data_IF_048115964095
#
_entry.id   IF_048115964095
#
_cell.length_a   1.000
_cell.length_b   1.000
_cell.length_c   1.000
_cell.angle_alpha   90.00
_cell.angle_beta   90.00
_cell.angle_gamma   90.00
#
_symmetry.space_group_name_H-M   'P 1'
#
loop_
_entity.id
_entity.type
_entity.pdbx_description
1 polymer ?
#
# COMPACT_ATOMS: atom_id res chain seq x y z
N UNK A 1 -56.88 -23.64 -59.32
CA UNK A 1 -56.78 -24.84 -58.73
C UNK A 1 -55.38 -23.90 -58.30
N UNK A 2 -55.52 -22.03 -58.20
CA UNK A 2 -54.55 -21.12 -57.37
C UNK A 2 -54.46 -21.26 -56.48
N UNK A 3 -55.90 -21.26 -55.52
CA UNK A 3 -55.83 -20.79 -53.78
C UNK A 3 -55.42 -21.59 -53.10
N UNK A 4 -55.12 -23.28 -52.91
CA UNK A 4 -54.49 -23.56 -52.41
C UNK A 4 -53.26 -24.04 -52.35
N UNK A 5 -52.40 -23.64 -52.68
CA UNK A 5 -50.81 -23.28 -53.24
C UNK A 5 -50.13 -22.33 -51.94
N UNK A 6 -51.11 -21.35 -52.07
CA UNK A 6 -50.73 -20.24 -51.17
C UNK A 6 -50.86 -20.19 -50.07
N UNK A 7 -51.97 -20.93 -49.40
CA UNK A 7 -52.36 -21.18 -48.16
C UNK A 7 -51.52 -22.16 -47.60
N UNK A 8 -50.65 -23.56 -48.03
CA UNK A 8 -49.61 -24.30 -47.82
C UNK A 8 -48.78 -23.74 -47.79
N UNK A 9 -47.87 -22.32 -48.07
CA UNK A 9 -46.95 -21.26 -48.28
C UNK A 9 -47.01 -20.70 -46.98
N UNK A 10 -47.82 -20.05 -46.53
CA UNK A 10 -48.33 -19.47 -45.06
C UNK A 10 -48.18 -19.86 -44.18
N UNK A 11 -48.44 -21.41 -44.05
CA UNK A 11 -48.28 -22.07 -42.99
C UNK A 11 -47.16 -22.84 -42.50
N UNK A 12 -46.34 -22.91 -43.95
CA UNK A 12 -44.89 -23.25 -43.64
C UNK A 12 -43.98 -22.06 -43.33
N UNK A 13 -44.32 -21.04 -44.06
CA UNK A 13 -43.13 -19.79 -42.98
C UNK A 13 -43.72 -19.35 -41.51
N UNK A 14 -45.01 -19.63 -41.55
CA UNK A 14 -45.33 -19.27 -40.03
C UNK A 14 -44.84 -20.37 -38.89
N UNK A 15 -44.70 -21.90 -39.45
CA UNK A 15 -44.18 -22.41 -38.88
C UNK A 15 -42.22 -22.60 -38.42
N UNK A 16 -42.00 -21.94 -39.71
CA UNK A 16 -40.73 -21.74 -39.48
C UNK A 16 -40.27 -20.35 -38.45
N UNK A 17 -40.99 -19.51 -38.58
CA UNK A 17 -40.90 -18.26 -37.44
C UNK A 17 -41.10 -18.08 -35.90
N UNK A 18 -42.02 -19.59 -35.39
CA UNK A 18 -42.51 -19.74 -34.67
C UNK A 18 -41.22 -20.77 -34.36
N UNK A 19 -40.57 -21.35 -34.56
CA UNK A 19 -38.95 -21.92 -34.58
C UNK A 19 -37.98 -21.39 -34.66
N UNK A 20 -38.16 -20.21 -35.01
CA UNK A 20 -36.92 -19.68 -34.91
C UNK A 20 -36.78 -18.77 -33.61
N UNK A 21 -38.13 -18.02 -33.31
CA UNK A 21 -38.61 -17.45 -31.95
C UNK A 21 -38.41 -18.09 -30.64
N UNK A 22 -38.58 -19.74 -30.97
CA UNK A 22 -38.48 -20.07 -29.85
C UNK A 22 -36.78 -20.39 -29.39
N UNK A 23 -36.15 -20.65 -30.57
CA UNK A 23 -35.08 -20.50 -30.96
C UNK A 23 -34.19 -19.28 -29.87
N UNK A 24 -34.40 -18.30 -30.50
CA UNK A 24 -33.98 -16.61 -29.72
C UNK A 24 -34.67 -16.93 -28.20
N UNK A 25 -35.39 -17.44 -27.89
CA UNK A 25 -35.88 -17.18 -26.35
C UNK A 25 -34.95 -18.39 -25.50
N UNK A 26 -34.09 -19.39 -26.42
CA UNK A 26 -33.74 -20.14 -25.29
C UNK A 26 -32.09 -19.70 -25.50
N UNK A 27 -31.76 -18.85 -26.62
CA UNK A 27 -30.31 -18.04 -26.23
C UNK A 27 -30.60 -16.96 -25.25
N UNK A 28 -31.98 -16.35 -25.10
CA UNK A 28 -31.74 -14.97 -24.17
C UNK A 28 -31.87 -15.33 -23.06
N UNK A 29 -31.92 -16.78 -21.97
CA UNK A 29 -31.94 -17.43 -21.16
C UNK A 29 -30.95 -17.96 -20.36
N UNK A 30 -29.47 -17.67 -20.78
CA UNK A 30 -28.22 -17.19 -20.08
C UNK A 30 -28.31 -16.38 -19.32
N UNK A 31 -29.04 -16.82 -18.12
CA UNK A 31 -28.29 -15.99 -16.67
C UNK A 31 -27.04 -15.71 -17.14
N UNK A 32 -26.26 -14.11 -16.81
CA UNK A 32 -25.34 -13.64 -16.39
C UNK A 32 -23.84 -14.66 -16.09
N UNK A 33 -23.44 -15.22 -16.41
CA UNK A 33 -22.65 -16.10 -15.77
C UNK A 33 -21.47 -15.11 -15.09
N UNK A 34 -21.49 -15.61 -13.95
CA UNK A 34 -20.47 -14.65 -12.57
C UNK A 34 -19.15 -14.41 -13.22
N UNK A 35 -18.88 -12.82 -13.29
CA UNK A 35 -16.90 -12.92 -14.17
C UNK A 35 -16.47 -13.63 -13.49
N UNK A 36 -16.76 -14.12 -12.29
CA UNK A 36 -15.88 -15.27 -11.30
C UNK A 36 -15.14 -16.52 -12.58
N UNK A 37 -16.44 -17.08 -13.52
CA UNK A 37 -16.23 -18.56 -14.09
C UNK A 37 -15.25 -18.14 -15.61
N UNK A 38 -14.88 -16.71 -15.60
CA UNK A 38 -13.75 -16.17 -16.51
C UNK A 38 -12.86 -16.20 -16.19
N UNK A 39 -12.44 -16.00 -14.98
CA UNK A 39 -10.96 -15.60 -14.20
C UNK A 39 -9.98 -17.16 -14.62
N UNK A 40 -8.67 -16.97 -14.51
CA UNK A 40 -7.73 -18.33 -14.04
C UNK A 40 -7.84 -18.79 -13.15
N UNK A 41 -8.04 -20.36 -12.12
CA UNK A 41 -8.27 -20.46 -11.02
C UNK A 41 -7.80 -19.36 -9.62
N UNK A 42 -6.48 -19.47 -10.09
CA UNK A 42 -5.50 -18.67 -8.69
C UNK A 42 -5.74 -17.31 -8.88
N UNK A 43 -6.32 -16.47 -10.23
CA UNK A 43 -6.98 -15.36 -10.16
C UNK A 43 -8.09 -15.22 -9.32
N UNK A 44 -8.71 -16.35 -9.51
CA UNK A 44 -10.04 -16.55 -8.84
C UNK A 44 -9.91 -16.51 -7.41
N UNK A 45 -8.87 -17.34 -7.27
CA UNK A 45 -8.52 -17.74 -5.40
C UNK A 45 -7.64 -16.60 -4.65
N UNK A 46 -6.84 -15.98 -4.98
CA UNK A 46 -6.44 -14.44 -4.81
C UNK A 46 -7.31 -13.64 -4.45
N UNK A 47 -7.94 -13.01 -5.47
CA UNK A 47 -9.77 -11.96 -5.45
C UNK A 47 -10.15 -12.60 -4.61
N UNK A 48 -10.66 -14.20 -4.05
CA UNK A 48 -11.72 -14.02 -3.13
C UNK A 48 -11.28 -13.86 -1.92
N UNK A 49 -9.87 -14.60 -1.65
CA UNK A 49 -8.93 -14.45 -0.38
C UNK A 49 -9.09 -12.93 -0.33
N UNK A 50 -8.41 -11.77 -0.91
CA UNK A 50 -8.65 -10.44 -0.46
C UNK A 50 -9.70 -10.49 -0.66
N UNK A 51 -10.79 -10.33 -1.05
CA UNK A 51 -12.46 -10.06 -0.79
C UNK A 51 -12.91 -10.80 0.82
N UNK A 52 -12.78 -12.01 0.92
CA UNK A 52 -12.45 -12.17 2.80
C UNK A 52 -12.39 -11.33 3.59
N UNK A 53 -10.56 -10.86 3.15
CA UNK A 53 -9.73 -9.63 3.80
C UNK A 53 -10.85 -8.08 4.10
N UNK A 54 -11.27 -7.91 2.95
CA UNK A 54 -12.29 -6.81 2.96
C UNK A 54 -13.63 -7.02 3.60
N UNK A 55 -13.92 -7.87 4.48
CA UNK A 55 -14.72 -8.09 6.03
C UNK A 55 -14.23 -7.79 6.96
N UNK A 56 -13.48 -7.75 7.24
CA UNK A 56 -12.33 -7.39 8.84
C UNK A 56 -12.40 -5.77 9.13
N UNK A 57 -11.94 -5.74 10.22
CA UNK A 57 -11.77 -3.96 10.54
C UNK A 57 -11.16 -3.23 9.48
N UNK A 58 -11.18 -2.28 9.20
CA UNK A 58 -10.76 -1.65 8.01
C UNK A 58 -10.16 -0.05 8.95
N UNK A 59 -9.51 0.20 10.28
CA UNK A 59 -9.18 1.00 10.91
C UNK A 59 -7.93 0.68 10.46
N UNK A 60 -6.86 2.42 10.21
CA UNK A 60 -5.87 2.40 10.12
C UNK A 60 -4.42 1.59 11.14
N UNK A 61 -4.20 0.74 11.29
CA UNK A 61 -3.23 0.58 12.33
C UNK A 61 -1.58 1.18 12.33
N UNK A 62 -1.60 1.64 11.19
CA UNK A 62 -0.18 2.32 10.81
C UNK A 62 -0.01 3.68 11.79
N UNK A 63 1.67 4.14 11.65
CA UNK A 63 1.64 5.54 11.90
C UNK A 63 1.91 6.24 10.55
N UNK A 64 1.09 6.03 9.29
CA UNK A 64 1.04 7.13 8.29
C UNK A 64 -0.20 7.23 7.77
N UNK A 65 -0.73 8.28 7.78
CA UNK A 65 -2.12 9.10 7.45
C UNK A 65 -2.63 8.42 5.98
N UNK A 66 -3.27 7.46 6.14
CA UNK A 66 -4.21 7.33 5.24
C UNK A 66 -5.49 8.33 4.45
N UNK A 67 -5.72 8.62 3.01
CA UNK A 67 -6.37 9.67 2.44
C UNK A 67 -7.97 8.80 3.00
N UNK A 68 -8.07 7.50 2.48
CA UNK A 68 -9.09 6.85 3.05
C UNK A 68 -9.58 6.70 4.55
N UNK A 69 -9.02 7.22 5.49
CA UNK A 69 -9.13 7.43 6.92
C UNK A 69 -9.80 8.49 7.23
N UNK A 70 -10.06 9.66 6.15
CA UNK A 70 -11.45 10.14 6.46
C UNK A 70 -12.74 9.73 6.22
N UNK A 71 -12.81 9.12 5.68
CA UNK A 71 -14.15 7.89 5.18
C UNK A 71 -14.81 7.28 6.29
N UNK A 72 -16.00 7.07 6.47
CA UNK A 72 -16.41 6.36 7.45
C UNK A 72 -16.29 4.61 7.06
N UNK A 73 -16.47 3.70 7.87
CA UNK A 73 -15.93 2.54 8.11
C UNK A 73 -16.59 1.98 6.49
N UNK A 74 -17.91 1.76 6.19
CA UNK A 74 -18.63 1.35 5.57
C UNK A 74 -18.40 1.97 4.32
N UNK A 75 -18.01 2.96 4.06
CA UNK A 75 -17.70 3.98 2.52
C UNK A 75 -16.44 3.52 2.14
N UNK A 76 -15.39 3.34 2.92
CA UNK A 76 -14.05 2.69 2.83
C UNK A 76 -14.46 1.66 2.20
N UNK A 77 -15.04 0.45 3.14
CA UNK A 77 -15.34 -0.79 2.71
C UNK A 77 -15.95 -0.86 1.29
N UNK A 78 -16.97 -0.13 0.80
CA UNK A 78 -17.39 -0.09 -0.32
C UNK A 78 -16.64 0.21 -1.58
N UNK A 79 -15.60 1.19 -1.12
CA UNK A 79 -15.04 1.60 -2.19
C UNK A 79 -13.74 0.26 -2.53
N UNK A 80 -13.21 0.00 -1.56
CA UNK A 80 -12.64 -0.96 -1.61
C UNK A 80 -13.04 -2.47 -2.41
N UNK A 81 -13.85 -2.56 -2.01
CA UNK A 81 -14.44 -3.93 -2.56
C UNK A 81 -14.96 -3.17 -4.13
N UNK A 82 -15.30 -1.90 -4.21
CA UNK A 82 -15.65 -1.29 -6.01
C UNK A 82 -14.12 -1.47 -6.36
N UNK A 83 -13.20 -1.06 -5.89
CA UNK A 83 -11.74 -1.23 -6.88
C UNK A 83 -11.16 -2.77 -7.20
N UNK A 84 -11.34 -3.42 -5.99
CA UNK A 84 -11.28 -4.81 -6.26
C UNK A 84 -12.16 -5.31 -7.37
N UNK A 85 -13.45 -5.67 -7.94
CA UNK A 85 -14.69 -5.44 -8.65
C UNK A 85 -13.70 -5.02 -10.07
N UNK A 86 -12.96 -3.77 -10.02
CA UNK A 86 -12.55 -3.14 -11.28
C UNK A 86 -11.36 -3.69 -11.63
N UNK A 87 -10.95 -4.08 -10.47
CA UNK A 87 -9.67 -5.00 -11.01
C UNK A 87 -9.79 -6.53 -11.69
N UNK A 88 -11.18 -7.13 -11.15
CA UNK A 88 -11.93 -8.63 -11.65
C UNK A 88 -11.79 -7.89 -13.21
N UNK A 89 -12.21 -6.93 -13.72
CA UNK A 89 -12.85 -6.38 -14.73
C UNK A 89 -12.01 -6.00 -15.79
N UNK A 90 -10.57 -5.29 -15.25
CA UNK A 90 -9.71 -5.54 -15.91
C UNK A 90 -8.77 -6.26 -16.34
N UNK A 91 -8.86 -7.05 -15.46
CA UNK A 91 -8.22 -8.07 -15.82
C UNK A 91 -8.60 -9.83 -16.85
N UNK A 92 -9.99 -9.36 -17.08
CA UNK A 92 -11.11 -10.22 -17.88
C UNK A 92 -10.92 -9.29 -19.04
N UNK A 93 -10.94 -8.35 -19.44
CA UNK A 93 -10.59 -7.64 -20.36
C UNK A 93 -9.16 -7.43 -21.25
N UNK A 94 -8.28 -7.97 -20.68
CA UNK A 94 -6.67 -7.77 -20.53
C UNK A 94 -6.57 -9.44 -21.40
N UNK A 95 -7.56 -10.19 -21.07
CA UNK A 95 -7.33 -11.88 -21.38
C UNK A 95 -7.95 -11.39 -22.41
N UNK A 96 -9.22 -11.24 -22.89
CA UNK A 96 -10.00 -11.01 -24.12
C UNK A 96 -9.07 -10.50 -25.16
N UNK A 97 -8.45 -9.45 -24.58
CA UNK A 97 -7.96 -8.54 -25.77
C UNK A 97 -6.34 -9.21 -26.48
N UNK A 98 -6.24 -10.17 -25.91
CA UNK A 98 -4.83 -11.18 -25.71
C UNK A 98 -3.65 -10.97 -25.59
N UNK A 99 -4.00 -9.75 -24.75
CA UNK A 99 -2.23 -8.40 -24.43
C UNK A 99 -1.12 -9.79 -24.29
N UNK A 100 -0.20 -9.41 -24.52
CA UNK A 100 1.42 -10.38 -24.56
C UNK A 100 1.83 -9.47 -23.02
N UNK A 101 2.87 -10.18 -21.86
CA UNK A 101 3.00 -10.06 -20.98
C UNK A 101 4.13 -9.42 -21.06
N UNK A 102 5.16 -9.15 -22.18
CA UNK A 102 5.79 -7.85 -22.91
C UNK A 102 5.25 -6.55 -22.47
N UNK A 103 3.44 -6.41 -23.31
CA UNK A 103 2.83 -5.20 -22.93
C UNK A 103 2.63 -4.39 -21.87
N UNK A 104 2.51 -5.35 -20.49
CA UNK A 104 2.19 -5.24 -19.28
C UNK A 104 2.94 -3.53 -18.65
N UNK A 105 4.34 -3.62 -19.19
CA UNK A 105 5.25 -2.82 -18.88
C UNK A 105 5.04 -1.43 -19.36
N UNK A 106 4.33 -1.33 -20.38
CA UNK A 106 4.21 -0.36 -20.94
C UNK A 106 2.61 0.21 -20.94
N UNK A 107 1.97 -0.42 -20.84
CA UNK A 107 0.18 -0.49 -19.80
C UNK A 107 0.15 -0.29 -18.90
N UNK A 108 1.58 -0.22 -17.88
CA UNK A 108 1.19 -0.12 -16.09
C UNK A 108 0.42 1.08 -15.80
N UNK A 109 0.94 2.15 -16.39
CA UNK A 109 0.30 3.87 -15.92
C UNK A 109 -1.24 3.73 -16.93
N UNK A 110 -1.23 3.19 -17.83
CA UNK A 110 -2.88 3.29 -18.22
C UNK A 110 -3.62 2.59 -17.31
N UNK A 111 -3.44 1.51 -17.27
CA UNK A 111 -4.23 0.53 -16.40
C UNK A 111 -4.48 1.28 -14.89
N UNK A 112 -3.39 1.71 -14.44
CA UNK A 112 -3.98 2.46 -13.14
C UNK A 112 -4.13 3.20 -12.73
N UNK A 113 -4.75 4.05 -13.98
CA UNK A 113 -5.14 5.22 -14.24
C UNK A 113 -6.72 5.20 -14.75
N UNK A 114 -6.90 3.81 -15.55
CA UNK A 114 -8.26 3.11 -15.81
C UNK A 114 -9.31 2.90 -14.97
N UNK A 115 -8.35 2.12 -14.12
CA UNK A 115 -8.51 1.58 -12.26
C UNK A 115 -9.40 2.74 -11.80
N UNK A 116 -8.29 3.82 -11.47
CA UNK A 116 -8.32 5.06 -10.68
C UNK A 116 -9.56 5.68 -10.92
N UNK A 117 -9.74 6.08 -12.40
CA UNK A 117 -10.97 6.98 -13.00
C UNK A 117 -12.77 6.48 -13.09
N UNK A 118 -12.54 4.71 -13.32
CA UNK A 118 -13.72 3.83 -13.13
C UNK A 118 -14.01 4.06 -11.29
N UNK A 119 -13.13 3.85 -10.84
CA UNK A 119 -13.54 3.69 -9.48
C UNK A 119 -14.19 5.38 -8.31
N UNK A 120 -13.43 6.40 -9.25
CA UNK A 120 -14.15 7.85 -9.32
C UNK A 120 -15.47 7.65 -9.73
N UNK A 121 -15.77 7.05 -11.24
CA UNK A 121 -17.06 7.65 -11.36
C UNK A 121 -17.99 6.92 -10.86
N UNK A 122 -18.09 5.42 -10.67
CA UNK A 122 -18.73 4.46 -9.77
C UNK A 122 -19.04 4.78 -8.64
N UNK A 123 -17.89 5.03 -7.67
CA UNK A 123 -18.14 5.66 -6.07
C UNK A 123 -18.70 6.81 -6.12
N UNK A 124 -18.28 7.83 -6.49
CA UNK A 124 -18.99 9.33 -6.71
C UNK A 124 -20.88 9.16 -7.94
N UNK A 125 -20.54 8.10 -8.43
CA UNK A 125 -21.80 8.32 -9.46
C UNK A 125 -21.76 9.16 -10.96
N UNK A 126 -21.56 8.78 -11.66
CA UNK A 126 -21.69 9.10 -12.99
C UNK A 126 -21.80 10.51 -13.04
N UNK A 127 -23.14 10.91 -13.29
CA UNK A 127 -23.55 11.66 -13.00
C UNK A 127 -24.50 12.71 -12.08
N UNK A 128 -23.84 12.54 -10.72
CA UNK A 128 -23.42 13.00 -9.30
C UNK A 128 -22.99 14.87 -9.85
N UNK A 129 -24.28 15.53 -9.38
CA UNK A 129 -23.96 17.52 -9.27
C UNK A 129 -23.80 17.31 -7.97
N UNK A 130 -23.11 18.72 -7.50
CA UNK A 130 -22.83 19.03 -6.00
C UNK A 130 -23.13 20.50 -6.01
N UNK A 131 -24.13 21.04 -5.29
CA UNK A 131 -24.83 22.56 -5.26
C UNK A 131 -23.60 22.98 -4.14
N UNK A 132 -23.10 23.97 -4.59
CA UNK A 132 -21.76 24.81 -3.60
C UNK A 132 -21.95 25.78 -3.66
N UNK A 133 -22.63 26.82 -2.69
CA UNK A 133 -23.35 27.99 -3.06
C UNK A 133 -24.37 28.01 -4.34
N UNK A 134 -24.34 29.11 -4.74
CA UNK A 134 -25.18 29.12 -6.22
C UNK A 134 -25.05 28.17 -7.51
N UNK A 135 -23.49 27.92 -6.96
CA UNK A 135 -23.25 26.81 -8.79
C UNK A 135 -23.50 25.36 -8.50
N UNK A 136 -24.33 24.83 -9.70
CA UNK A 136 -24.07 23.16 -9.78
C UNK A 136 -22.90 22.87 -10.26
N UNK A 137 -21.81 21.82 -9.70
CA UNK A 137 -21.01 21.38 -9.97
C UNK A 137 -20.79 20.15 -10.48
N UNK A 138 -20.16 19.57 -11.28
CA UNK A 138 -20.11 18.56 -11.93
C UNK A 138 -19.10 17.32 -11.27
N UNK A 139 -19.57 17.02 -10.19
CA UNK A 139 -18.59 16.47 -9.25
C UNK A 139 -17.72 15.32 -9.78
N UNK A 140 -18.10 14.34 -10.32
CA UNK A 140 -16.75 13.53 -10.78
C UNK A 140 -15.72 14.35 -11.79
N UNK A 141 -16.81 15.23 -12.28
CA UNK A 141 -15.63 15.71 -13.86
C UNK A 141 -14.94 16.66 -12.82
N UNK A 142 -14.83 17.33 -12.43
CA UNK A 142 -14.01 18.37 -11.32
C UNK A 142 -13.16 17.10 -10.33
N UNK A 143 -13.36 16.32 -9.98
CA UNK A 143 -12.51 14.98 -9.52
C UNK A 143 -11.09 14.77 -10.55
N UNK A 144 -11.66 13.94 -11.76
CA UNK A 144 -11.06 14.14 -12.36
C UNK A 144 -10.15 14.55 -13.09
N UNK A 145 -9.93 15.99 -13.35
CA UNK A 145 -9.23 17.35 -13.43
C UNK A 145 -7.28 17.17 -12.65
N UNK A 146 -7.53 16.41 -11.53
CA UNK A 146 -6.45 15.87 -10.83
C UNK A 146 -5.86 14.61 -11.10
N UNK A 147 -6.18 14.18 -12.02
CA UNK A 147 -6.13 12.59 -13.28
C UNK A 147 -3.92 12.78 -12.96
N UNK A 148 -3.28 13.48 -13.32
CA UNK A 148 -1.81 14.06 -13.69
C UNK A 148 -1.17 14.10 -12.49
N UNK A 149 -1.90 15.08 -11.44
CA UNK A 149 -1.48 14.92 -9.89
C UNK A 149 -1.59 13.91 -9.29
N UNK A 150 -2.42 12.87 -9.21
CA UNK A 150 -2.97 11.84 -8.59
C UNK A 150 -1.88 10.92 -9.63
N UNK A 151 -1.67 10.64 -10.77
CA UNK A 151 -1.18 10.05 -11.37
C UNK A 151 0.49 9.85 -11.08
N UNK A 152 1.39 11.17 -10.85
CA UNK A 152 2.40 11.21 -10.52
C UNK A 152 2.57 10.70 -8.92
N UNK A 153 1.51 11.57 -7.71
CA UNK A 153 1.93 11.71 -6.82
C UNK A 153 1.58 10.06 -5.98
N UNK A 154 0.88 9.23 -6.98
CA UNK A 154 -0.07 8.11 -5.70
C UNK A 154 0.14 6.77 -6.65
N UNK A 155 -0.01 7.15 -8.24
CA UNK A 155 -0.41 5.62 -9.09
C UNK A 155 0.77 5.28 -9.60
N UNK A 156 1.86 6.39 -9.81
CA UNK A 156 3.11 5.78 -10.48
C UNK A 156 3.95 5.55 -9.52
N UNK A 157 4.02 5.19 -8.09
CA UNK A 157 4.42 4.89 -7.21
C UNK A 157 4.04 3.73 -6.55
N UNK A 158 2.83 3.00 -7.03
CA UNK A 158 2.19 1.79 -6.63
C UNK A 158 3.74 1.12 -6.69
N UNK A 159 4.29 0.12 -6.47
CA UNK A 159 5.19 -1.28 -6.62
C UNK A 159 4.41 -2.17 -7.65
N UNK A 160 4.99 -3.02 -8.13
CA UNK A 160 4.72 -4.66 -8.29
C UNK A 160 3.64 -4.80 -9.03
N UNK A 161 3.00 -3.64 -9.55
CA UNK A 161 1.49 -3.68 -10.62
C UNK A 161 2.03 -4.59 -11.88
N UNK A 162 3.25 -4.73 -12.59
CA UNK A 162 3.43 -5.14 -13.52
C UNK A 162 3.38 -7.05 -12.92
N UNK A 163 3.92 -7.50 -12.25
CA UNK A 163 4.60 -8.13 -11.76
C UNK A 163 3.36 -8.86 -11.34
N UNK A 164 2.29 -8.28 -10.47
CA UNK A 164 0.71 -8.63 -10.00
C UNK A 164 0.12 -8.96 -10.73
N UNK A 165 0.58 -8.36 -11.98
CA UNK A 165 -0.79 -8.44 -13.21
C UNK A 165 -0.67 -9.63 -14.43
N UNK A 166 1.09 -9.90 -14.40
CA UNK A 166 1.69 -10.94 -14.99
C UNK A 166 1.35 -12.12 -14.28
N UNK A 167 1.71 -12.48 -12.86
CA UNK A 167 1.18 -13.17 -12.12
C UNK A 167 -0.53 -13.93 -12.60
N UNK A 168 -1.33 -12.91 -12.38
CA UNK A 168 -2.68 -13.37 -12.73
C UNK A 168 -2.96 -13.76 -13.48
N UNK A 169 -2.32 -13.03 -15.05
CA UNK A 169 -3.08 -13.70 -16.37
C UNK A 169 -1.97 -14.53 -17.14
N UNK A 170 -0.75 -14.87 -16.92
CA UNK A 170 -0.09 -15.61 -17.57
C UNK A 170 0.99 -16.98 -17.53
N UNK A 171 1.24 -17.13 -15.77
CA UNK A 171 1.72 -18.20 -15.31
C UNK A 171 3.20 -17.65 -15.23
N UNK A 172 3.34 -16.64 -15.46
CA UNK A 172 4.82 -16.10 -14.85
C UNK A 172 5.13 -16.69 -13.32
N UNK A 173 6.41 -16.55 -12.94
CA UNK A 173 6.53 -17.09 -11.80
C UNK A 173 6.92 -15.25 -10.95
N UNK A 174 6.64 -14.78 -9.94
CA UNK A 174 7.01 -14.10 -9.01
C UNK A 174 8.21 -13.93 -8.59
N UNK A 175 8.62 -12.83 -8.50
CA UNK A 175 10.23 -12.65 -7.25
C UNK A 175 9.78 -12.52 -6.13
N UNK A 176 10.49 -13.62 -5.55
CA UNK A 176 10.20 -13.71 -4.26
C UNK A 176 11.95 -13.36 -3.29
N UNK A 177 12.10 -12.43 -2.89
CA UNK A 177 13.54 -11.70 -2.24
C UNK A 177 14.53 -11.99 -3.37
N UNK A 178 14.08 -11.93 -4.46
CA UNK A 178 14.90 -12.25 -6.20
C UNK A 178 15.13 -13.57 -6.32
N UNK A 179 14.55 -13.96 -5.96
CA UNK A 179 14.24 -15.76 -6.52
C UNK A 179 13.21 -15.99 -7.19
N UNK A 180 13.11 -16.43 -8.44
CA UNK A 180 12.02 -17.06 -9.25
C UNK A 180 11.29 -17.97 -8.93
N UNK A 181 9.97 -18.05 -8.45
CA UNK A 181 9.03 -19.18 -7.85
C UNK A 181 7.87 -19.94 -9.06
N UNK A 182 8.30 -20.90 -8.83
CA UNK A 182 7.12 -21.31 -10.10
C UNK A 182 5.86 -21.17 -9.44
N UNK A 183 4.61 -21.15 -9.74
CA UNK A 183 2.99 -21.02 -9.79
C UNK A 183 2.32 -21.89 -8.88
N UNK A 184 2.63 -22.52 -8.14
CA UNK A 184 2.18 -23.48 -7.61
C UNK A 184 2.97 -23.49 -5.94
N UNK A 185 3.62 -22.50 -5.59
CA UNK A 185 4.16 -22.18 -4.14
C UNK A 185 3.01 -21.78 -3.83
N UNK A 186 2.52 -21.69 -1.94
CA UNK A 186 2.12 -20.82 -1.45
C UNK A 186 2.67 -19.71 -0.98
N UNK A 187 3.63 -19.27 -1.01
CA UNK A 187 4.32 -17.69 -0.85
C UNK A 187 4.05 -17.13 -1.94
N UNK A 188 4.40 -17.42 -2.91
CA UNK A 188 3.77 -16.87 -4.20
C UNK A 188 2.28 -16.20 -4.18
N UNK A 189 1.59 -17.22 -3.46
CA UNK A 189 -0.31 -16.62 -3.92
C UNK A 189 -0.27 -15.78 -2.69
N UNK A 190 0.20 -15.93 -1.43
CA UNK A 190 0.43 -15.06 0.06
C UNK A 190 1.09 -13.80 -0.70
N UNK A 191 2.04 -13.69 -1.26
CA UNK A 191 3.04 -12.42 -1.87
C UNK A 191 2.19 -11.78 -3.16
N UNK A 192 1.24 -12.19 -3.78
CA UNK A 192 0.24 -11.68 -4.88
C UNK A 192 -0.58 -11.23 -4.10
N UNK A 193 -1.44 -11.58 -3.08
CA UNK A 193 -2.26 -11.14 -1.82
C UNK A 193 -1.53 -9.52 -1.58
N UNK A 194 -0.37 -10.19 -0.92
CA UNK A 194 0.05 -8.48 -0.43
C UNK A 194 0.15 -7.25 -1.52
N UNK A 195 0.72 -7.50 -2.58
CA UNK A 195 0.94 -6.82 -3.73
C UNK A 195 -0.83 -6.38 -4.13
N UNK A 196 -1.79 -7.03 -3.86
CA UNK A 196 -3.00 -6.80 -4.38
C UNK A 196 -3.68 -6.29 -3.53
N UNK A 197 -3.64 -6.24 -2.26
CA UNK A 197 -4.20 -5.47 -1.28
C UNK A 197 -4.00 -3.97 -0.86
N UNK A 198 -1.83 -4.13 -1.53
CA UNK A 198 -1.70 -2.48 -1.23
C UNK A 198 -1.79 -1.67 -2.72
N UNK A 199 -2.31 -2.68 -3.79
CA UNK A 199 -2.87 -1.68 -4.89
C UNK A 199 -3.82 -1.27 -4.82
N UNK A 200 -5.34 -1.70 -3.80
CA UNK A 200 -6.58 -1.76 -3.42
C UNK A 200 -6.30 -0.74 -2.29
N UNK A 201 -5.71 -0.86 -1.74
CA UNK A 201 -5.58 0.59 -1.13
C UNK A 201 -5.23 2.35 -1.44
N UNK A 202 -3.85 1.66 -2.12
CA UNK A 202 -3.28 2.82 -2.81
C UNK A 202 -4.11 3.57 -3.49
N UNK A 203 -5.12 2.84 -4.17
CA UNK A 203 -6.06 3.33 -5.59
C UNK A 203 -7.31 3.88 -4.74
N UNK A 204 -7.58 3.27 -3.88
CA UNK A 204 -8.27 3.92 -2.82
C UNK A 204 -8.09 5.35 -2.25
N UNK A 205 -6.84 5.53 -1.72
CA UNK A 205 -6.05 6.69 -1.50
C UNK A 205 -6.41 8.23 -2.32
N UNK A 206 -6.08 7.89 -3.60
CA UNK A 206 -6.00 8.38 -5.13
C UNK A 206 -7.37 8.68 -5.27
N UNK A 207 -8.34 7.77 -5.08
CA UNK A 207 -9.45 8.12 -5.13
C UNK A 207 -10.11 9.28 -4.59
N UNK A 208 -9.56 9.18 -2.76
CA UNK A 208 -10.09 10.01 -1.76
C UNK A 208 -9.06 11.38 -2.09
N UNK A 209 -8.23 11.55 -2.78
CA UNK A 209 -7.01 12.55 -2.55
C UNK A 209 -7.93 14.20 -3.62
N UNK A 210 -8.55 13.89 -4.36
CA UNK A 210 -9.39 14.73 -5.42
C UNK A 210 -10.25 15.48 -4.55
N UNK A 211 -11.18 14.75 -4.15
CA UNK A 211 -12.14 14.82 -2.78
C UNK A 211 -11.71 15.71 -1.60
N UNK A 212 -10.71 15.78 -1.27
CA UNK A 212 -9.97 16.54 -0.13
C UNK A 212 -9.67 17.90 -0.94
N UNK A 213 -9.12 17.77 -2.25
CA UNK A 213 -8.54 18.95 -2.60
C UNK A 213 -9.52 19.43 -2.81
N UNK A 214 -10.95 19.33 -2.93
CA UNK A 214 -12.11 20.04 -4.40
C UNK A 214 -12.99 20.46 -2.99
N UNK A 215 -13.50 19.24 -2.10
CA UNK A 215 -14.84 19.32 -1.37
C UNK A 215 -14.93 18.92 -0.10
N UNK A 216 -13.60 19.10 0.55
CA UNK A 216 -13.35 18.58 2.41
C UNK A 216 -14.72 18.67 2.79
N UNK A 217 -14.68 20.41 2.61
CA UNK A 217 -15.75 21.36 3.27
C UNK A 217 -17.34 21.50 2.71
N UNK A 218 -18.07 20.40 1.95
CA UNK A 218 -18.91 20.21 1.88
C UNK A 218 -19.57 19.71 2.38
N UNK A 219 -20.95 20.16 2.91
CA UNK A 219 -21.37 19.44 4.04
C UNK A 219 -22.22 18.32 3.59
N UNK A 220 -22.66 18.08 2.25
CA UNK A 220 -23.31 16.45 1.94
C UNK A 220 -22.16 15.77 1.61
N UNK A 221 -21.13 16.42 1.02
CA UNK A 221 -19.81 15.22 1.01
C UNK A 221 -19.24 15.06 2.61
N UNK A 222 -19.77 15.81 3.92
CA UNK A 222 -19.07 15.23 5.13
C UNK A 222 -20.31 14.14 5.37
N UNK A 223 -21.79 14.52 5.31
CA UNK A 223 -22.65 13.81 5.66
C UNK A 223 -23.03 12.77 5.53
N UNK A 224 -22.63 12.30 3.97
CA UNK A 224 -22.28 10.75 3.37
C UNK A 224 -21.24 10.23 3.54
N UNK A 225 -19.77 10.55 3.51
CA UNK A 225 -18.58 9.66 2.87
C UNK A 225 -17.82 10.12 4.59
N UNK A 226 -17.45 10.80 5.41
CA UNK A 226 -16.65 11.12 6.28
C UNK A 226 -17.45 10.68 7.75
N UNK A 227 -16.40 9.57 8.62
CA UNK A 227 -16.18 9.29 10.16
C UNK A 227 -16.80 10.67 10.56
N UNK A 228 -17.85 10.03 11.41
CA UNK A 228 -18.02 11.16 12.47
C UNK A 228 -17.26 12.32 13.06
N UNK A 229 -15.79 11.50 13.95
CA UNK A 229 -14.61 12.06 14.24
C UNK A 229 -13.86 12.96 13.66
N UNK A 230 -14.02 13.15 12.35
CA UNK A 230 -13.37 13.79 11.43
C UNK A 230 -14.37 15.27 10.64
N UNK A 231 -15.64 15.25 11.17
CA UNK A 231 -16.59 16.08 10.70
C UNK A 231 -16.00 17.49 10.19
N UNK A 232 -15.52 18.01 11.85
CA UNK A 232 -15.46 19.34 12.10
C UNK A 232 -14.63 19.84 11.28
N UNK A 233 -14.59 21.39 10.94
CA UNK A 233 -13.30 22.00 10.19
C UNK A 233 -12.04 21.70 10.26
N UNK A 234 -11.92 22.44 11.78
CA UNK A 234 -10.46 22.21 12.00
C UNK A 234 -10.22 20.52 12.11
N UNK A 235 -10.86 19.58 12.62
CA UNK A 235 -10.52 18.02 12.32
C UNK A 235 -9.91 17.60 10.77
N UNK A 236 -10.73 18.21 9.82
CA UNK A 236 -10.16 17.67 8.34
C UNK A 236 -9.14 19.16 7.65
N UNK A 237 -9.00 20.24 8.31
CA UNK A 237 -7.71 20.76 8.18
C UNK A 237 -6.38 19.91 9.05
N UNK A 238 -6.77 19.52 10.10
CA UNK A 238 -6.03 18.59 10.74
C UNK A 238 -4.96 17.48 10.26
N UNK A 239 -6.13 17.00 9.76
CA UNK A 239 -5.83 15.44 8.38
C UNK A 239 -5.19 16.27 7.36
N UNK A 240 -5.82 16.93 6.55
CA UNK A 240 -5.61 17.66 5.55
C UNK A 240 -3.83 17.52 5.52
N UNK A 241 -3.42 18.29 6.82
CA UNK A 241 -1.95 18.88 7.07
C UNK A 241 -1.14 17.82 7.48
N UNK A 242 -1.39 17.10 7.90
CA UNK A 242 -1.26 15.67 8.10
C UNK A 242 -0.89 14.89 7.11
N UNK A 243 -1.50 14.58 5.92
CA UNK A 243 -1.60 14.46 4.56
C UNK A 243 -0.42 15.40 4.10
N UNK A 244 -0.39 16.15 3.91
CA UNK A 244 0.78 17.01 3.34
C UNK A 244 1.76 17.09 4.05
N UNK A 245 2.11 16.76 5.06
CA UNK A 245 3.23 16.26 5.74
C UNK A 245 3.90 14.81 5.51
N UNK A 246 2.90 13.95 5.13
CA UNK A 246 3.41 12.80 4.94
C UNK A 246 4.14 12.64 3.54
N UNK A 247 3.53 13.52 2.11
CA UNK A 247 3.62 13.86 1.10
C UNK A 247 5.57 14.31 1.47
N UNK A 248 5.60 15.25 1.97
CA UNK A 248 6.78 15.77 1.75
C UNK A 248 8.19 15.23 2.60
N UNK A 249 7.54 14.24 3.47
CA UNK A 249 8.49 13.30 4.19
C UNK A 249 8.92 12.21 3.89
N UNK A 250 7.82 11.63 2.87
CA UNK A 250 7.66 10.62 1.65
C UNK A 250 8.83 11.23 0.94
N UNK A 251 8.52 12.01 0.12
CA UNK A 251 9.35 11.96 -1.75
C UNK A 251 10.35 12.83 -0.23
N UNK A 252 11.14 13.36 0.11
CA UNK A 252 12.19 14.29 0.40
C UNK A 252 13.17 12.93 1.52
N UNK A 253 12.48 12.16 2.35
CA UNK A 253 13.73 11.08 3.27
C UNK A 253 13.19 10.07 3.07
N UNK A 254 11.87 9.63 3.28
CA UNK A 254 11.58 8.06 3.54
C UNK A 254 11.51 7.28 2.31
N UNK A 255 11.06 7.46 1.01
CA UNK A 255 11.26 7.00 0.01
C UNK A 255 12.63 6.52 -0.48
N UNK A 256 13.25 7.80 -0.45
CA UNK A 256 14.87 7.78 -0.60
C UNK A 256 15.38 6.38 -0.01
N UNK A 257 15.54 6.87 1.43
CA UNK A 257 15.93 5.69 2.52
C UNK A 257 15.55 3.99 1.80
N UNK A 258 14.10 3.99 1.49
CA UNK A 258 12.89 2.63 1.29
C UNK A 258 14.20 2.34 0.18
N UNK A 259 14.96 3.00 -1.18
CA UNK A 259 14.96 2.71 -2.14
C UNK A 259 16.68 2.45 -1.45
N UNK A 260 17.68 2.81 -1.10
CA UNK A 260 18.73 2.56 -0.37
C UNK A 260 18.78 1.14 -0.01
N UNK A 261 17.61 1.09 1.23
CA UNK A 261 17.30 0.32 1.91
C UNK A 261 16.70 -1.34 1.04
N UNK A 262 16.56 -1.12 -0.51
CA UNK A 262 15.92 -1.86 -1.30
C UNK A 262 14.82 -2.91 -1.23
N UNK A 263 13.44 -1.91 -0.33
CA UNK A 263 12.60 -2.17 -0.39
C UNK A 263 11.57 -1.53 -0.33
N UNK A 264 10.23 -1.84 -0.58
CA UNK A 264 9.19 -1.90 -0.40
C UNK A 264 8.39 -1.70 0.83
N UNK A 265 7.31 -0.40 1.40
CA UNK A 265 6.63 -0.74 1.90
C UNK A 265 5.02 -1.33 1.53
N UNK A 266 4.15 -2.17 2.29
CA UNK A 266 3.29 -2.13 1.41
C UNK A 266 2.13 -2.84 2.59
N UNK A 267 1.18 -2.00 2.26
CA UNK A 267 -0.23 -2.37 2.82
C UNK A 267 -1.42 -3.51 3.21
N UNK A 268 -1.08 -4.07 4.18
CA UNK A 268 -2.04 -5.19 4.15
C UNK A 268 -3.63 -5.19 5.23
N UNK A 269 -4.53 -5.79 4.91
CA UNK A 269 -5.53 -6.37 5.96
C UNK A 269 -5.65 -6.83 6.66
N UNK A 270 -5.51 -7.09 7.83
CA UNK A 270 -5.43 -8.22 8.88
C UNK A 270 -6.46 -7.56 9.27
N UNK A 271 -7.21 -8.97 10.33
CA UNK A 271 -8.22 -9.00 11.20
C UNK A 271 -8.61 -7.58 11.79
N UNK A 272 -8.01 -7.13 12.58
CA UNK A 272 -8.04 -5.80 13.41
C UNK A 272 -7.58 -4.56 12.55
N UNK A 273 -7.29 -4.88 11.43
CA UNK A 273 -7.24 -3.03 10.60
C UNK A 273 -6.31 -3.15 9.29
N UNK A 274 -5.67 -1.97 8.96
CA UNK A 274 -4.41 -2.21 8.03
C UNK A 274 -3.61 -2.03 8.52
N UNK A 275 -2.46 -2.73 8.14
CA UNK A 275 -1.21 -2.70 8.51
C UNK A 275 -0.13 -2.44 7.49
N UNK A 276 0.76 -3.02 8.13
CA UNK A 276 2.13 -2.27 6.93
C UNK A 276 3.43 -3.45 7.35
N UNK A 277 4.05 -4.05 5.84
CA UNK A 277 5.18 -4.93 5.94
C UNK A 277 6.26 -4.26 5.19
N UNK A 278 7.22 -4.71 5.59
CA UNK A 278 8.46 -3.97 4.40
C UNK A 278 8.50 -5.53 3.79
N UNK A 279 8.62 -5.26 2.20
CA UNK A 279 9.24 -6.40 1.29
C UNK A 279 10.53 -6.01 0.69
N UNK A 280 11.67 -7.05 0.32
CA UNK A 280 12.58 -6.56 -0.37
C UNK A 280 12.31 -6.69 -1.92
N UNK A 281 13.32 -6.02 -2.18
CA UNK A 281 13.15 -5.87 -3.97
C UNK A 281 14.28 -5.02 -4.39
N UNK A 282 15.21 -5.46 -5.29
CA UNK A 282 15.91 -4.93 -6.48
C UNK A 282 15.53 -3.18 -6.43
N UNK A 283 16.10 -2.26 -5.95
CA UNK A 283 15.78 -0.81 -6.59
C UNK A 283 16.77 0.30 -6.94
N UNK A 284 17.72 -0.39 -7.29
CA UNK A 284 18.82 0.01 -8.30
C UNK A 284 18.75 0.77 -9.09
N UNK A 285 17.50 0.75 -10.10
CA UNK A 285 17.36 1.53 -11.36
C UNK A 285 16.88 2.88 -10.32
N UNK A 286 15.65 2.69 -9.44
CA UNK A 286 15.75 3.71 -8.62
C UNK A 286 16.51 4.68 -8.03
N UNK A 287 17.23 3.65 -7.79
CA UNK A 287 18.31 4.87 -6.54
C UNK A 287 19.62 5.56 -7.80
N UNK A 288 19.74 5.00 -9.09
CA UNK A 288 20.39 5.73 -9.83
C UNK A 288 19.67 7.11 -10.66
N UNK A 289 18.55 7.17 -9.81
CA UNK A 289 17.98 8.24 -10.68
C UNK A 289 17.49 9.47 -9.71
N UNK A 290 17.61 8.88 -8.16
CA UNK A 290 17.59 9.79 -7.05
C UNK A 290 18.46 11.01 -7.29
N UNK A 291 17.80 12.36 -7.37
CA UNK A 291 18.72 13.72 -7.46
C UNK A 291 17.93 14.57 -6.06
N UNK A 292 18.83 15.73 -6.24
CA UNK A 292 18.46 16.58 -5.36
C UNK A 292 18.47 16.28 -3.92
N UNK A 293 17.79 16.85 -3.16
CA UNK A 293 17.27 16.04 -1.50
C UNK A 293 17.69 14.78 -1.41
N UNK A 294 16.74 13.90 -2.36
CA UNK A 294 16.54 12.48 -2.19
C UNK A 294 17.85 11.84 -2.16
N UNK A 295 18.88 11.98 -3.06
CA UNK A 295 20.01 11.80 -3.83
C UNK A 295 21.15 12.10 -2.52
N UNK A 296 20.94 13.49 -1.43
CA UNK A 296 21.55 14.03 -0.42
C UNK A 296 21.15 12.70 0.46
N UNK A 297 19.73 12.30 1.16
CA UNK A 297 19.52 11.17 2.10
C UNK A 297 20.45 10.03 1.83
N UNK A 298 20.73 9.82 0.87
CA UNK A 298 21.24 7.94 0.34
C UNK A 298 22.83 8.51 0.69
N UNK A 299 23.36 9.39 0.20
CA UNK A 299 25.03 9.47 0.55
C UNK A 299 25.03 9.98 1.94
N UNK A 300 24.28 10.60 2.82
CA UNK A 300 24.33 10.72 4.04
C UNK A 300 24.20 9.33 5.02
N UNK A 301 23.38 8.47 4.53
CA UNK A 301 22.94 7.24 5.13
C UNK A 301 24.61 6.55 4.70
N UNK A 302 25.04 5.99 3.22
CA UNK A 302 26.18 5.73 3.18
C UNK A 302 27.19 6.34 3.74
N UNK A 303 27.32 7.49 3.83
CA UNK A 303 28.45 8.04 4.83
C UNK A 303 28.62 7.57 6.23
N UNK A 304 27.36 7.83 7.04
CA UNK A 304 26.74 7.23 8.49
C UNK A 304 27.70 6.00 8.01
N UNK A 305 27.31 4.98 7.26
CA UNK A 305 27.51 3.72 7.79
C UNK A 305 29.18 3.01 7.56
N UNK A 306 29.72 3.78 6.56
CA UNK A 306 30.70 3.95 6.40
C UNK A 306 31.57 5.01 7.07
N UNK A 307 31.65 5.82 8.24
CA UNK A 307 32.14 6.09 9.43
C UNK A 307 31.44 5.49 11.11
N UNK A 308 30.17 4.97 11.02
CA UNK A 308 29.58 4.00 11.75
C UNK A 308 31.27 3.11 12.80
N UNK A 309 31.63 2.38 11.78
CA UNK A 309 32.67 1.55 12.55
C UNK A 309 33.73 2.05 13.58
N UNK A 310 34.48 3.33 12.82
CA UNK A 310 35.33 4.15 12.87
C UNK A 310 34.81 4.79 14.34
N UNK A 311 33.91 5.86 14.47
CA UNK A 311 33.28 6.38 16.14
C UNK A 311 32.78 5.10 16.99
N UNK A 312 32.27 4.07 16.77
CA UNK A 312 32.66 2.97 17.90
C UNK A 312 34.11 2.45 18.21
N UNK A 313 34.77 2.15 17.33
CA UNK A 313 36.14 2.33 17.93
C UNK A 313 36.52 3.21 18.76
N UNK A 314 36.35 4.72 18.76
CA UNK A 314 36.85 6.10 19.02
C UNK A 314 36.37 5.68 20.50
N UNK A 315 34.86 5.26 21.05
CA UNK A 315 34.05 5.12 21.67
C UNK A 315 34.23 4.26 22.92
N UNK A 316 34.74 2.84 22.08
CA UNK A 316 35.19 2.16 22.95
C UNK A 316 36.56 2.16 23.59
N UNK A 317 37.27 2.90 22.39
CA UNK A 317 38.87 3.13 22.87
C UNK A 317 38.97 4.05 24.18
N UNK A 318 37.85 5.00 24.74
CA UNK A 318 37.82 6.16 25.68
C UNK A 318 36.94 5.37 26.49
N UNK A 319 35.94 4.73 26.39
CA UNK A 319 35.16 4.02 27.36
C UNK A 319 36.14 3.05 27.79
N UNK A 320 37.14 1.67 27.77
CA UNK A 320 38.14 1.43 27.83
C UNK A 320 39.34 2.31 29.08
N UNK A 321 39.37 3.27 28.74
CA UNK A 321 40.31 4.16 28.97
C UNK A 321 39.72 5.14 30.36
N UNK A 322 38.43 5.12 30.41
CA UNK A 322 37.34 5.52 31.33
C UNK A 322 37.31 4.55 32.54
N UNK A 323 37.05 3.43 31.88
CA UNK A 323 36.77 1.97 32.82
C UNK A 323 38.29 1.79 33.74
N UNK A 324 39.48 1.62 32.87
CA UNK A 324 40.75 1.87 33.39
C UNK A 324 41.26 2.54 34.30
N UNK A 325 40.57 3.82 34.36
CA UNK A 325 41.40 5.01 35.59
C UNK A 325 40.51 4.57 36.59
N UNK A 326 38.97 4.62 36.49
CA UNK A 326 38.18 4.28 37.83
C UNK A 326 38.33 2.57 38.41
N UNK A 327 38.82 1.83 37.73
CA UNK A 327 39.16 0.26 38.63
C UNK A 327 40.50 0.58 39.05
N UNK A 328 41.68 0.42 38.09
CA UNK A 328 42.94 1.09 38.43
C UNK A 328 43.18 1.88 39.21
N UNK A 329 43.41 2.89 38.93
CA UNK A 329 43.65 4.11 39.42
C UNK A 329 42.89 4.73 41.40
N UNK A 330 41.56 4.84 40.95
CA UNK A 330 41.04 5.17 41.82
C UNK A 330 40.86 3.89 42.89
N UNK A 331 40.44 2.68 42.14
CA UNK A 331 40.78 1.57 43.05
C UNK A 331 42.09 0.91 43.82
N UNK A 332 43.52 1.40 43.42
CA UNK A 332 44.45 1.45 43.69
C UNK A 332 44.98 2.81 45.07
N UNK A 333 44.03 3.35 44.55
CA UNK A 333 44.10 4.47 45.47
C UNK A 333 43.76 4.42 47.02
N UNK A 334 42.10 3.64 46.55
CA UNK A 334 41.61 3.50 47.72
C UNK A 334 42.33 2.13 48.41
N UNK A 335 42.61 1.13 47.88
CA UNK A 335 43.78 0.52 48.61
C UNK A 335 44.41 0.54 49.34
N UNK A 336 45.62 1.48 48.34
CA UNK A 336 46.77 2.44 49.47
C UNK A 336 46.14 3.16 50.66
N UNK A 337 45.17 3.93 50.45
CA UNK A 337 44.50 4.74 51.98
C UNK A 337 44.28 3.11 53.03
N UNK A 338 43.88 2.02 52.09
CA UNK A 338 43.34 1.41 53.33
C UNK A 338 44.50 0.81 53.92
N UNK A 339 45.39 0.64 53.35
CA UNK A 339 46.78 0.18 53.83
C UNK A 339 47.54 0.93 54.79
N UNK A 340 47.28 2.16 54.40
CA UNK A 340 47.96 3.27 54.86
C UNK A 340 47.53 3.50 56.42
N UNK A 341 45.79 3.63 56.33
CA UNK A 341 45.23 3.45 57.91
C UNK A 341 45.67 2.23 58.90
N UNK A 342 45.45 1.14 58.31
CA UNK A 342 45.78 -0.36 58.86
C UNK A 342 47.16 -0.50 59.28
N UNK A 343 48.30 0.24 58.25
CA UNK A 343 50.01 0.42 58.68
C UNK A 343 49.54 1.59 60.27
N UNK A 344 49.06 2.74 59.97
CA UNK A 344 49.22 3.13 60.78
C UNK A 344 48.37 3.17 62.41
N UNK A 345 47.03 2.15 62.26
CA UNK A 345 47.14 1.59 63.35
C UNK A 345 47.60 0.12 64.03
N UNK A 346 48.66 -0.10 63.12
CA UNK A 346 49.52 -0.85 63.88
C UNK A 346 50.80 -0.32 64.39
N UNK A 347 51.10 0.58 63.98
CA UNK A 347 52.48 0.93 64.79
C UNK A 347 52.24 1.47 66.17
N UNK A 348 50.59 1.73 66.67
CA UNK A 348 50.14 1.77 67.90
C UNK A 348 50.14 0.78 68.82
N UNK A 349 50.39 -0.59 68.24
CA UNK A 349 50.35 -1.91 68.48
C UNK A 349 51.87 -2.35 69.16
N UNK A 350 52.67 -1.54 68.76
CA UNK A 350 54.08 -2.05 69.00
C UNK A 350 54.72 -1.35 69.72
N UNK A 351 54.72 -0.32 70.47
CA UNK A 351 54.97 0.40 71.11
C UNK A 351 54.35 0.08 72.89
N UNK A 352 53.77 -0.64 73.10
CA UNK A 352 52.98 -0.91 73.88
C UNK A 352 54.20 -2.61 74.86
N UNK A 353 55.03 -3.29 74.03
CA UNK A 353 55.58 -4.41 74.08
C UNK A 353 56.75 -3.70 74.96
N UNK A 354 57.58 -2.74 74.94
CA UNK A 354 58.61 -2.13 75.48
C UNK A 354 58.55 -1.48 76.89
N UNK A 355 57.17 -2.29 77.88
CA UNK A 355 57.27 -1.13 79.06
C UNK A 355 56.79 -2.70 79.91
N UNK A 356 57.61 -3.79 80.17
CA UNK A 356 57.81 -4.11 81.87
C UNK A 356 58.88 -5.41 81.63
N UNK A 357 59.63 -5.21 83.04
CA UNK A 357 60.48 -6.39 83.36
C UNK A 357 61.47 -6.93 82.23
#
# INVERSE_FOLDING_TARGET
>A
SQQSGVRSQESAVRSQQSAVRSQNLSLSLRSPRSPSSLLAPRASSVLASVRSKLQFSLENLTRVPLEIDILREGKKRELLNLILQKVEEILTELRFSQVDSSQLSQMRSAIARDLWQAAITDFFGKYSTLQVGDRQIEFVNTLLQDAEIVQTAILDKIPLVVELFSYLLFKDSLLIDNISYTTDNPEVEERAEIILQNLLIQLANGVVQPLLNYFADVEVIKQNYYDKRLISTREIERFRNNLSWKYRLESNFIEPRKIFESRYEMFLLISRGIAKISIYAPRTQELARLSGIPLLVTLALEFRDAIAPRLRAVVEFFGNGVVYILTQVVGRAIGLIGRGILQGLGGSLQDSKNKKF
#
